data_IF_909477832645
#
_entry.id   IF_909477832645
#
_cell.length_a   1.000
_cell.length_b   1.000
_cell.length_c   1.000
_cell.angle_alpha   90.00
_cell.angle_beta   90.00
_cell.angle_gamma   90.00
#
_symmetry.space_group_name_H-M   'P 1'
#
loop_
_entity.id
_entity.type
_entity.pdbx_description
1 polymer ?
#
# COMPACT_ATOMS: atom_id res chain seq x y z
N UNK A 1 2.19 -16.56 -8.22
CA UNK A 1 1.79 -15.59 -7.92
C UNK A 1 1.78 -14.65 -9.06
N UNK A 2 0.85 -14.01 -9.52
CA UNK A 2 1.01 -12.62 -10.89
C UNK A 2 1.11 -11.74 -10.98
N UNK A 3 3.05 -10.78 -11.85
CA UNK A 3 2.90 -9.96 -12.14
C UNK A 3 1.83 -8.74 -12.56
N UNK A 4 1.43 -7.78 -12.55
CA UNK A 4 0.71 -6.87 -13.57
C UNK A 4 0.84 -5.54 -14.08
N UNK A 5 1.33 -5.40 -15.05
CA UNK A 5 1.26 -3.84 -15.53
C UNK A 5 0.06 -3.44 -16.02
N UNK A 6 -0.06 -1.94 -15.30
CA UNK A 6 -1.52 -1.21 -15.49
C UNK A 6 -0.78 -0.35 -16.54
N UNK A 7 -1.47 -0.11 -17.86
CA UNK A 7 -1.14 1.07 -19.06
C UNK A 7 -2.52 1.50 -19.36
N UNK A 8 -3.50 2.09 -18.69
CA UNK A 8 -4.62 3.11 -18.67
C UNK A 8 -4.76 4.23 -17.35
N UNK A 9 -4.62 5.18 -17.77
CA UNK A 9 -4.50 6.50 -17.37
C UNK A 9 -5.44 6.68 -16.34
N UNK A 10 -7.19 6.43 -17.23
CA UNK A 10 -8.11 6.54 -16.59
C UNK A 10 -9.26 5.89 -15.86
N UNK A 11 -8.35 4.33 -15.69
CA UNK A 11 -9.17 2.83 -15.60
C UNK A 11 -9.51 3.24 -13.81
N UNK A 12 -11.01 3.25 -13.69
CA UNK A 12 -11.13 3.22 -12.19
C UNK A 12 -11.94 2.00 -12.10
N UNK A 13 -12.29 1.35 -10.90
CA UNK A 13 -13.41 0.26 -10.40
C UNK A 13 -13.37 0.55 -9.06
N UNK A 14 -14.98 -0.06 -9.33
CA UNK A 14 -15.65 0.03 -8.01
C UNK A 14 -15.14 -1.11 -6.76
N UNK A 15 -14.71 -0.76 -5.60
CA UNK A 15 -14.37 -2.09 -4.90
C UNK A 15 -15.01 -1.78 -3.39
N UNK A 16 -14.73 -3.45 -2.79
CA UNK A 16 -15.86 -3.09 -1.36
C UNK A 16 -16.74 -4.43 -1.71
N UNK A 17 -17.62 -3.97 -0.62
CA UNK A 17 -18.28 -5.18 -0.61
C UNK A 17 -19.52 -4.50 -1.00
N UNK A 18 -20.86 -5.54 -1.67
CA UNK A 18 -22.23 -5.26 -2.23
C UNK A 18 -22.63 -3.81 -1.23
N UNK A 19 -23.31 -2.81 -1.96
CA UNK A 19 -24.23 -1.46 -1.25
C UNK A 19 -22.78 -0.90 -0.84
N UNK A 20 -21.43 -0.55 -0.25
CA UNK A 20 -20.55 -0.38 -0.08
C UNK A 20 -19.52 -0.07 -0.55
N UNK A 21 -19.78 0.28 -1.95
CA UNK A 21 -18.48 0.92 -2.58
C UNK A 21 -17.89 2.23 -2.65
N UNK A 22 -16.31 1.83 -3.08
CA UNK A 22 -15.71 3.07 -3.38
C UNK A 22 -14.78 2.85 -4.86
N UNK A 23 -14.42 4.27 -5.04
CA UNK A 23 -13.74 4.17 -6.43
C UNK A 23 -12.65 4.38 -6.49
N UNK A 24 -11.53 3.24 -6.94
CA UNK A 24 -10.16 3.13 -7.17
C UNK A 24 -9.33 3.32 -8.39
N UNK A 25 -8.65 3.97 -8.64
CA UNK A 25 -7.97 4.36 -9.49
C UNK A 25 -6.53 3.75 -10.07
N UNK A 26 -6.62 2.81 -10.95
CA UNK A 26 -5.55 1.88 -11.28
C UNK A 26 -4.13 2.74 -11.37
N UNK A 27 -3.02 1.75 -10.88
CA UNK A 27 -1.71 2.63 -10.55
C UNK A 27 -1.18 2.66 -12.25
N UNK A 28 -1.73 3.33 -12.87
CA UNK A 28 -0.83 3.34 -14.44
C UNK A 28 0.84 3.64 -14.44
N UNK A 29 1.02 2.65 -15.39
CA UNK A 29 2.53 2.88 -15.22
C UNK A 29 3.29 2.12 -14.05
N UNK A 30 2.69 1.50 -13.23
CA UNK A 30 3.24 0.89 -12.06
C UNK A 30 3.01 -0.51 -12.98
N UNK A 31 3.77 -1.53 -12.24
CA UNK A 31 3.63 -3.25 -12.30
C UNK A 31 3.53 -3.70 -10.92
N UNK A 32 2.47 -4.28 -10.71
CA UNK A 32 2.56 -5.00 -9.85
C UNK A 32 2.92 -6.26 -9.41
N UNK A 33 3.32 -6.71 -7.91
CA UNK A 33 3.92 -8.03 -7.47
C UNK A 33 3.19 -8.10 -6.47
N UNK A 34 2.35 -9.35 -6.65
CA UNK A 34 1.47 -9.85 -5.89
C UNK A 34 1.86 -10.33 -4.42
N UNK A 35 1.67 -10.27 -3.10
CA UNK A 35 2.24 -11.32 -2.36
C UNK A 35 1.41 -12.70 -1.91
N UNK A 36 2.28 -13.58 -1.19
CA UNK A 36 1.63 -14.40 -0.90
C UNK A 36 0.28 -14.02 0.45
N UNK A 37 -0.27 -13.70 0.43
CA UNK A 37 -1.48 -13.74 1.68
C UNK A 37 -2.69 -14.41 2.11
N UNK A 38 -2.92 -15.91 0.78
CA UNK A 38 -3.74 -16.71 1.31
C UNK A 38 -3.39 -17.67 2.30
N UNK A 39 -4.38 -17.11 3.40
CA UNK A 39 -3.95 -17.85 4.68
C UNK A 39 -3.01 -17.10 5.63
N UNK A 40 -2.96 -15.97 5.52
CA UNK A 40 -1.48 -15.48 6.14
C UNK A 40 -2.66 -14.94 7.31
N UNK A 41 -4.22 -13.70 6.81
CA UNK A 41 -4.63 -13.76 8.01
C UNK A 41 -5.65 -14.62 8.73
N UNK A 42 -5.71 -14.69 9.92
CA UNK A 42 -6.74 -15.36 11.17
C UNK A 42 -8.45 -15.34 10.80
N UNK A 43 -8.57 -14.33 10.29
CA UNK A 43 -10.33 -14.31 9.64
C UNK A 43 -10.18 -14.61 7.80
N UNK A 44 -9.39 -15.38 7.18
CA UNK A 44 -9.43 -16.01 6.56
C UNK A 44 -8.97 -14.77 5.31
N UNK A 45 -10.06 -15.43 4.07
CA UNK A 45 -9.33 -14.83 2.43
C UNK A 45 -10.38 -13.40 1.98
N UNK A 46 -11.31 -13.75 2.58
CA UNK A 46 -12.89 -12.81 1.91
C UNK A 46 -12.73 -11.76 1.89
N UNK A 47 -11.87 -10.57 2.42
CA UNK A 47 -11.35 -9.68 2.58
C UNK A 47 -10.51 -9.21 1.06
N UNK A 48 -9.92 -9.96 0.25
CA UNK A 48 -9.33 -10.19 -0.86
C UNK A 48 -10.33 -11.00 -2.02
N UNK A 49 -10.40 -12.33 -1.74
CA UNK A 49 -11.58 -12.86 -2.77
C UNK A 49 -12.51 -13.82 -2.15
N UNK A 50 -13.42 -14.37 -2.96
CA UNK A 50 -13.81 -13.65 -4.25
C UNK A 50 -13.90 -12.23 -4.43
N UNK A 51 -13.69 -11.68 -6.03
CA UNK A 51 -14.30 -10.10 -5.79
C UNK A 51 -15.71 -10.35 -6.02
N UNK A 52 -15.87 -9.05 -5.07
CA UNK A 52 -17.82 -8.80 -4.68
C UNK A 52 -18.34 -9.45 -3.91
N UNK A 53 -17.79 -10.17 -3.11
CA UNK A 53 -18.13 -11.07 -1.69
C UNK A 53 -18.64 -10.12 -0.81
N UNK A 54 -19.38 -9.81 0.08
CA UNK A 54 -19.63 -9.49 1.54
C UNK A 54 -18.64 -9.05 2.18
N UNK A 55 -17.29 -9.92 2.44
CA UNK A 55 -16.55 -10.04 3.26
C UNK A 55 -15.27 -8.72 2.38
N UNK A 56 -15.24 -8.54 1.19
CA UNK A 56 -14.18 -7.78 0.12
C UNK A 56 -13.88 -6.24 1.03
N UNK A 57 -12.85 -6.51 1.15
CA UNK A 57 -11.94 -4.95 1.84
C UNK A 57 -12.04 -3.64 0.24
N UNK A 58 -12.38 -2.96 0.84
CA UNK A 58 -11.63 -1.70 -0.21
C UNK A 58 -10.13 -1.84 -0.78
N UNK A 59 -9.49 -1.27 -1.68
CA UNK A 59 -8.57 -1.13 -2.32
C UNK A 59 -7.89 0.46 -2.67
N UNK A 60 -6.68 0.32 -1.88
CA UNK A 60 -5.51 1.69 -2.15
C UNK A 60 -4.52 1.53 -1.76
N UNK A 61 -3.63 2.45 -1.94
CA UNK A 61 -2.45 2.44 -1.86
C UNK A 61 -1.36 3.40 -0.43
N UNK A 62 -0.72 2.51 0.09
CA UNK A 62 0.45 3.00 1.09
C UNK A 62 1.35 3.87 0.37
N UNK A 63 2.15 4.72 0.47
CA UNK A 63 3.71 5.02 0.24
C UNK A 63 4.47 5.47 1.22
N UNK A 64 5.95 4.49 1.10
CA UNK A 64 6.58 4.07 2.20
C UNK A 64 8.19 5.32 2.14
N UNK A 65 7.73 6.01 1.21
CA UNK A 65 8.78 7.17 1.24
C UNK A 65 9.24 7.88 2.54
N UNK A 66 8.97 7.95 3.27
CA UNK A 66 8.69 8.53 4.81
C UNK A 66 9.42 7.89 5.64
N UNK A 67 9.81 6.27 5.72
CA UNK A 67 10.28 5.34 6.47
C UNK A 67 11.56 5.92 7.39
N UNK A 68 11.55 6.06 8.30
CA UNK A 68 13.08 6.70 9.23
C UNK A 68 13.53 5.09 9.97
N UNK A 69 15.01 5.12 10.81
CA UNK A 69 14.88 4.07 11.15
C UNK A 69 14.11 3.59 12.55
N UNK A 70 13.52 4.51 13.49
CA UNK A 70 12.48 4.36 14.15
C UNK A 70 11.32 3.59 13.71
N UNK A 71 10.67 3.49 12.68
CA UNK A 71 10.15 2.43 11.80
C UNK A 71 10.21 1.12 11.87
N UNK A 72 11.76 0.78 11.93
CA UNK A 72 11.60 -0.49 12.27
C UNK A 72 12.12 -1.09 14.00
N UNK A 73 12.35 -0.19 14.72
CA UNK A 73 12.24 -0.79 15.92
C UNK A 73 13.70 -1.01 16.16
N UNK A 74 14.16 -1.77 16.95
CA UNK A 74 15.39 -2.88 17.57
C UNK A 74 15.56 -3.60 16.73
N UNK A 75 15.47 -4.25 15.62
CA UNK A 75 15.41 -5.13 14.61
C UNK A 75 17.06 -4.51 13.93
N UNK A 76 18.13 -5.49 13.89
CA UNK A 76 19.30 -5.17 13.40
C UNK A 76 19.41 -5.02 11.87
N UNK A 77 18.16 -4.67 11.31
CA UNK A 77 18.43 -4.53 10.06
C UNK A 77 19.51 -3.20 9.88
N UNK A 78 19.91 -3.56 9.05
CA UNK A 78 21.15 -2.58 8.48
C UNK A 78 20.44 -1.19 7.72
N UNK A 79 20.08 -0.07 8.76
CA UNK A 79 19.40 0.65 8.11
C UNK A 79 20.16 1.90 7.31
N UNK A 80 20.43 1.33 5.80
CA UNK A 80 20.79 2.12 4.72
C UNK A 80 19.20 3.79 4.56
N UNK A 81 19.77 4.45 5.03
CA UNK A 81 18.14 5.62 4.78
C UNK A 81 18.15 5.73 3.17
N UNK A 82 18.87 5.52 2.50
CA UNK A 82 18.58 4.85 0.62
C UNK A 82 17.78 3.77 0.34
N UNK A 83 17.45 2.98 0.76
CA UNK A 83 16.87 1.77 0.91
C UNK A 83 15.62 1.70 1.94
N UNK A 84 15.60 2.52 2.59
CA UNK A 84 14.28 2.76 3.72
C UNK A 84 13.02 2.17 3.36
N UNK A 85 12.68 3.05 1.91
CA UNK A 85 11.40 2.98 1.49
C UNK A 85 10.92 2.27 1.06
N UNK A 86 11.92 0.95 0.87
CA UNK A 86 11.60 -0.62 0.54
C UNK A 86 11.64 -1.66 1.60
N UNK A 87 12.73 -1.45 2.76
CA UNK A 87 12.68 -1.91 3.45
C UNK A 87 11.70 -1.99 4.45
N UNK A 88 10.87 -0.62 4.55
CA UNK A 88 9.85 -0.60 5.28
C UNK A 88 8.45 -1.40 4.18
N UNK A 89 8.89 -1.26 3.02
CA UNK A 89 7.72 -2.61 2.46
C UNK A 89 7.72 -4.02 2.91
N UNK A 90 9.21 -4.41 2.99
CA UNK A 90 9.17 -5.86 3.40
C UNK A 90 8.95 -5.75 4.90
N UNK A 91 9.18 -4.92 6.14
CA UNK A 91 8.70 -4.99 7.39
C UNK A 91 7.16 -4.83 7.69
N UNK A 92 6.04 -3.97 6.53
CA UNK A 92 5.03 -3.95 6.91
C UNK A 92 4.50 -5.39 6.65
N UNK A 93 4.84 -5.43 5.46
CA UNK A 93 4.30 -7.50 4.93
C UNK A 93 4.59 -8.33 5.77
N UNK A 94 5.85 -8.66 6.51
CA UNK A 94 6.47 -9.27 7.80
C UNK A 94 5.34 -9.38 8.79
N UNK A 95 5.62 -7.82 9.71
CA UNK A 95 5.06 -7.41 10.61
C UNK A 95 4.08 -6.64 11.08
N UNK A 96 3.26 -6.36 9.95
CA UNK A 96 2.09 -5.72 9.48
C UNK A 96 2.65 -4.19 9.90
N UNK A 97 1.48 -3.43 9.95
CA UNK A 97 1.67 -1.65 9.77
C UNK A 97 2.21 -1.33 10.82
N UNK A 98 2.44 0.02 10.93
CA UNK A 98 2.45 0.74 12.13
C UNK A 98 1.55 2.15 12.18
N UNK A 99 1.22 2.67 13.01
CA UNK A 99 0.24 4.40 13.17
C UNK A 99 1.48 5.30 12.88
N UNK A 100 0.66 5.62 11.93
CA UNK A 100 1.59 6.86 11.73
C UNK A 100 2.11 7.74 12.84
N UNK A 101 3.49 8.30 12.40
CA UNK A 101 3.99 8.92 13.59
C UNK A 101 3.71 10.94 13.36
N UNK A 102 2.94 11.09 12.62
CA UNK A 102 1.74 12.79 12.21
C UNK A 102 0.90 11.85 12.08
N UNK A 103 -0.02 12.86 12.95
CA UNK A 103 -1.43 12.45 12.94
C UNK A 103 -2.85 13.92 12.73
N UNK A 104 -1.95 14.26 11.32
CA UNK A 104 -3.11 15.52 11.17
C UNK A 104 -4.34 15.06 10.58
N UNK A 105 -4.98 14.14 10.26
CA UNK A 105 -6.01 13.69 10.20
C UNK A 105 -6.60 12.40 11.25
N UNK A 106 -6.07 12.29 12.41
CA UNK A 106 -6.45 11.58 13.69
C UNK A 106 -5.06 10.23 13.61
N UNK A 107 -5.58 9.53 14.25
CA UNK A 107 -4.41 8.30 14.87
C UNK A 107 -4.77 6.92 13.60
N UNK A 108 -3.71 6.52 13.03
CA UNK A 108 -3.93 5.83 12.46
C UNK A 108 -2.86 5.17 11.35
N UNK A 109 -3.16 4.30 10.13
CA UNK A 109 -2.69 4.11 8.87
C UNK A 109 -2.82 4.86 7.90
N UNK A 110 -2.15 5.83 7.10
CA UNK A 110 -3.19 6.71 5.93
C UNK A 110 -2.83 6.18 4.41
N UNK A 111 -3.81 5.74 3.71
CA UNK A 111 -4.04 5.26 2.35
C UNK A 111 -4.69 6.15 1.82
N UNK A 112 -4.72 6.16 0.24
CA UNK A 112 -5.59 6.84 -0.70
C UNK A 112 -5.82 5.35 -1.55
N UNK A 113 -7.26 5.92 -2.37
CA UNK A 113 -7.72 5.69 -3.21
C UNK A 113 -6.84 6.30 -4.82
N UNK A 114 -6.09 7.03 -4.66
CA UNK A 114 -5.72 7.64 -5.62
C UNK A 114 -4.02 7.26 -5.98
N UNK A 115 -3.43 6.74 -7.00
CA UNK A 115 -1.95 6.31 -6.86
C UNK A 115 -1.41 7.66 -7.09
N UNK A 116 -1.27 8.54 -7.69
CA UNK A 116 -0.93 9.76 -7.77
C UNK A 116 -0.77 10.79 -6.40
N UNK A 117 -1.88 10.75 -5.72
CA UNK A 117 -1.39 10.94 -4.22
C UNK A 117 -0.40 10.41 -3.05
N UNK A 118 -0.28 9.45 -3.47
CA UNK A 118 1.42 8.54 -2.63
C UNK A 118 2.34 8.87 -3.51
N UNK A 119 2.16 8.53 -4.67
CA UNK A 119 3.45 8.95 -5.81
C UNK A 119 3.97 10.03 -5.75
N UNK A 120 3.15 11.39 -5.81
CA UNK A 120 3.42 13.03 -5.21
C UNK A 120 3.96 13.16 -3.95
N UNK A 121 3.87 12.54 -3.27
CA UNK A 121 4.25 13.20 -1.90
C UNK A 121 4.88 12.19 -0.60
N UNK A 122 4.36 11.07 -1.02
CA UNK A 122 4.69 9.85 0.02
C UNK A 122 5.36 8.49 -0.59
N UNK A 123 6.07 8.78 -1.68
CA UNK A 123 6.56 7.50 -2.41
C UNK A 123 8.57 8.27 -2.91
N UNK A 124 9.33 7.71 -2.24
CA UNK A 124 10.97 7.97 -2.62
C UNK A 124 11.26 7.30 -3.60
N UNK A 125 12.22 7.73 -4.38
CA UNK A 125 13.07 7.20 -5.24
C UNK A 125 14.01 6.52 -5.04
N UNK A 126 14.55 5.05 -5.21
CA UNK A 126 15.67 4.12 -4.77
C UNK A 126 16.46 4.06 -5.92
N UNK A 127 18.02 4.22 -6.01
CA UNK A 127 18.86 3.99 -7.26
C UNK A 127 19.16 2.68 -6.95
N UNK A 128 19.53 1.32 -7.88
CA UNK A 128 19.81 0.30 -7.96
C UNK A 128 21.24 -0.05 -8.57
N UNK A 129 22.08 -0.73 -8.46
CA UNK A 129 22.85 -1.07 -9.50
C UNK A 129 22.12 -2.48 -9.88
N UNK A 130 21.81 -2.64 -11.19
CA UNK A 130 21.25 -3.44 -11.86
C UNK A 130 22.21 -4.29 -12.92
N UNK A 131 21.88 -5.40 -13.25
CA UNK A 131 22.23 -5.89 -14.86
C UNK A 131 22.77 -5.23 -15.79
N UNK A 132 21.70 -4.02 -16.02
CA UNK A 132 21.90 -3.04 -17.10
C UNK A 132 22.20 -1.63 -16.66
N UNK A 133 22.94 -1.44 -16.16
CA UNK A 133 23.45 -0.58 -15.22
C UNK A 133 22.93 0.33 -14.09
N UNK A 134 22.66 0.90 -13.41
CA UNK A 134 21.71 2.15 -12.35
C UNK A 134 20.83 2.63 -12.69
N UNK A 135 19.98 2.32 -12.09
CA UNK A 135 18.64 2.18 -12.36
C UNK A 135 17.50 3.39 -11.37
N UNK A 136 17.16 4.06 -11.67
CA UNK A 136 15.74 4.38 -10.21
C UNK A 136 14.07 3.84 -10.27
N UNK A 137 13.89 3.69 -8.90
CA UNK A 137 12.87 2.90 -8.87
C UNK A 137 11.94 3.89 -8.02
N UNK A 138 10.58 3.71 -8.12
CA UNK A 138 9.92 4.45 -7.24
C UNK A 138 8.92 2.70 -6.66
N UNK A 139 8.62 2.67 -5.46
CA UNK A 139 8.17 1.41 -4.84
C UNK A 139 6.36 2.10 -3.95
N UNK A 140 5.82 1.45 -4.02
CA UNK A 140 4.63 1.83 -2.81
C UNK A 140 3.54 0.64 -2.66
N UNK A 141 3.04 0.60 -1.67
CA UNK A 141 2.30 -0.37 -1.24
C UNK A 141 0.84 -0.64 -2.01
N UNK A 142 0.15 -1.41 -2.71
CA UNK A 142 -1.48 -2.00 -2.49
C UNK A 142 -1.75 -2.70 -1.60
N UNK A 143 -2.93 -1.64 -0.91
CA UNK A 143 -3.61 -2.24 0.10
C UNK A 143 -5.03 -2.50 0.25
N UNK A 144 -5.37 -3.51 0.76
CA UNK A 144 -7.11 -3.58 1.33
C UNK A 144 -7.11 -3.01 2.76
N UNK A 145 -7.99 -1.76 2.70
CA UNK A 145 -8.79 -1.76 3.91
C UNK A 145 -10.33 -2.30 4.17
N UNK A 146 -9.98 -2.47 5.71
CA UNK A 146 -11.66 -2.76 6.41
C UNK A 146 -12.85 -1.28 6.34
N UNK A 147 -13.70 -1.78 5.50
CA UNK A 147 -14.61 -1.10 5.11
C UNK A 147 -15.67 -0.45 6.38
N UNK A 148 -15.90 -1.40 7.49
CA UNK A 148 -16.35 -0.63 8.96
C UNK A 148 -15.54 -0.36 9.49
N UNK A 149 -14.25 -0.12 9.48
CA UNK A 149 -13.29 0.61 10.40
C UNK A 149 -12.96 1.89 9.95
N UNK A 150 -12.80 2.00 8.38
CA UNK A 150 -12.54 2.64 7.85
C UNK A 150 -12.71 4.73 8.27
N UNK A 151 -12.23 5.62 8.24
CA UNK A 151 -12.11 6.56 8.61
C UNK A 151 -12.32 7.49 7.18
N UNK A 152 -13.55 8.16 6.50
CA UNK A 152 -13.06 9.14 5.46
C UNK A 152 -12.37 10.37 6.15
N UNK A 153 -11.66 11.05 4.83
CA UNK A 153 -11.17 12.40 5.17
C UNK A 153 -12.00 13.84 4.84
N UNK A 154 -12.02 14.80 5.59
CA UNK A 154 -12.50 16.02 4.35
C UNK A 154 -11.35 15.87 2.70
N UNK A 155 -10.39 15.49 2.81
CA UNK A 155 -9.51 15.09 1.86
C UNK A 155 -9.92 13.66 1.49
N UNK A 156 -10.51 14.08 -0.25
CA UNK A 156 -11.57 12.25 -0.48
C UNK A 156 -9.81 11.60 -1.06
N UNK A 157 -8.43 12.31 -1.24
CA UNK A 157 -7.27 11.31 -1.70
C UNK A 157 -6.90 10.72 0.03
N UNK A 158 -7.28 11.13 1.08
CA UNK A 158 -6.50 10.31 2.18
C UNK A 158 -7.62 9.65 3.36
N UNK A 159 -7.39 8.25 3.58
CA UNK A 159 -8.33 7.93 4.03
C UNK A 159 -7.65 7.04 5.13
N UNK A 160 -7.79 7.00 6.75
CA UNK A 160 -6.92 6.12 8.04
C UNK A 160 -7.95 5.33 8.35
N UNK A 161 -7.01 4.03 8.43
CA UNK A 161 -7.34 3.09 8.93
C UNK A 161 -7.07 3.28 10.46
N UNK A 162 -7.94 3.15 11.11
CA UNK A 162 -7.58 3.55 12.72
C UNK A 162 -6.43 2.43 13.32
N UNK A 163 -6.82 1.16 12.68
CA UNK A 163 -6.11 0.20 13.43
C UNK A 163 -4.62 -0.31 12.26
N UNK A 164 -3.35 -1.11 12.79
CA UNK A 164 -2.72 -1.59 11.79
C UNK A 164 -3.61 -2.77 11.56
N UNK A 165 -4.14 -3.48 11.74
CA UNK A 165 -5.09 -4.84 11.82
C UNK A 165 -6.30 -4.49 10.50
N UNK A 166 -6.79 -3.31 10.67
CA UNK A 166 -7.97 -2.92 9.26
C UNK A 166 -6.90 -2.65 8.06
N UNK A 167 -6.15 -2.71 7.86
CA UNK A 167 -5.24 -2.50 6.54
C UNK A 167 -4.36 -3.70 6.34
N UNK A 168 -4.22 -4.31 5.06
CA UNK A 168 -3.17 -5.38 4.73
C UNK A 168 -2.89 -4.91 3.68
N UNK A 169 -1.53 -5.36 3.18
CA UNK A 169 -0.53 -4.96 2.32
C UNK A 169 -0.84 -6.25 1.39
N UNK A 170 -1.59 -6.61 0.09
CA UNK A 170 -1.50 -7.41 -1.05
C UNK A 170 -0.58 -7.60 -2.15
N UNK A 171 0.30 -6.73 -2.14
CA UNK A 171 1.17 -6.62 -3.42
C UNK A 171 1.97 -5.15 -3.53
N UNK A 172 2.88 -5.51 -3.95
CA UNK A 172 4.12 -4.05 -4.35
C UNK A 172 3.84 -3.69 -5.58
N UNK A 173 3.76 -2.14 -5.59
CA UNK A 173 4.20 -1.65 -7.08
C UNK A 173 5.45 -1.26 -7.41
N UNK A 174 5.65 -1.57 -8.21
CA UNK A 174 7.42 -0.72 -8.69
C UNK A 174 7.19 0.09 -9.96
N UNK A 175 7.73 0.96 -10.32
CA UNK A 175 7.75 1.85 -11.03
C UNK A 175 9.35 2.31 -11.71
N UNK A 176 9.92 1.75 -12.57
CA UNK A 176 10.95 2.59 -13.32
C UNK A 176 11.26 4.38 -13.49
N UNK A 177 11.79 4.82 -13.29
CA UNK A 177 11.47 6.61 -13.36
C UNK A 177 13.31 7.12 -13.83
#
# INVERSE_FOLDING_TARGET
>A
MGNKTFTNPNETHQVGPPGKTKTYISPDGWTRYGFKVLGKYQDGNAWLHPFKDPGNWYRAFHGTGRAQAVDFGNDKQSFEKQYAPVDAVASIFENGFRPARITVHGDGVYCSPNPKFPENGYVATVELDTQEGKKKFKCMLQVAVNPDAVRFTKDKDIWVAPNPEDIRPYGVLIKEV
#
